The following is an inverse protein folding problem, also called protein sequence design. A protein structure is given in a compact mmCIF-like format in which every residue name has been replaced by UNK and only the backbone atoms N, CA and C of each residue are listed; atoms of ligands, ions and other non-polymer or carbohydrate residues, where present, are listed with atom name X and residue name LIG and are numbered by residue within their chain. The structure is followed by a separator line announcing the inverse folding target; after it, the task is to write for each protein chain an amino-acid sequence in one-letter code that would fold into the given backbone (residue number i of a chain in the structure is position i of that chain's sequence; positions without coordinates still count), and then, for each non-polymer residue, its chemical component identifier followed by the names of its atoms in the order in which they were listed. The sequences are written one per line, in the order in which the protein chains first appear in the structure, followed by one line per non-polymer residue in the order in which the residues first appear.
data_IF_239112767932
#
_entry.id   IF_239112767932
#
_cell.length_a   1.000
_cell.length_b   1.000
_cell.length_c   1.000
_cell.angle_alpha   90.00
_cell.angle_beta   90.00
_cell.angle_gamma   90.00
#
_symmetry.space_group_name_H-M   'P 1'
#
loop_
_entity.id
_entity.type
_entity.pdbx_description
1 polymer ?
#
# COMPACT_ATOMS: atom_id res chain seq x y z
N UNK A 1 5.39 -10.39 -6.07
CA UNK A 1 4.67 -10.13 -7.17
C UNK A 1 4.84 -8.72 -8.42
N UNK A 2 6.42 -8.54 -8.50
CA UNK A 2 6.72 -7.67 -9.31
C UNK A 2 6.63 -8.33 -10.66
N UNK A 3 5.97 -7.64 -11.93
CA UNK A 3 5.75 -7.76 -13.40
C UNK A 3 4.70 -8.90 -13.53
N UNK A 4 3.71 -8.78 -12.86
CA UNK A 4 2.23 -9.42 -13.03
C UNK A 4 1.04 -8.67 -13.31
N UNK A 5 0.13 -9.10 -13.83
CA UNK A 5 -0.88 -8.51 -14.32
C UNK A 5 -1.81 -8.33 -13.07
N UNK A 6 -1.52 -7.89 -12.23
CA UNK A 6 -2.33 -7.59 -10.84
C UNK A 6 -2.57 -6.14 -11.18
N UNK A 7 -4.70 -6.50 -11.35
CA UNK A 7 -5.46 -5.52 -11.34
C UNK A 7 -6.17 -5.17 -10.40
N UNK A 8 -6.89 -4.03 -10.05
CA UNK A 8 -7.62 -3.30 -9.26
C UNK A 8 -6.98 -2.21 -8.53
N UNK A 9 -7.89 -1.78 -7.32
CA UNK A 9 -7.16 -0.96 -6.61
C UNK A 9 -6.23 -1.62 -5.24
N UNK A 10 -5.11 -0.65 -5.19
CA UNK A 10 -4.14 -1.09 -4.22
C UNK A 10 -4.90 -1.37 -2.82
N UNK A 11 -4.53 -2.64 -1.95
CA UNK A 11 -6.14 -2.96 -1.11
C UNK A 11 -6.59 -2.05 -0.44
N UNK A 12 -7.71 -1.04 -0.63
CA UNK A 12 -8.52 -0.37 0.05
C UNK A 12 -9.73 -1.53 0.25
N UNK A 13 -9.74 -1.55 1.37
CA UNK A 13 -10.84 -2.53 2.21
C UNK A 13 -11.88 -1.13 2.17
N UNK A 14 -12.74 -1.47 1.52
CA UNK A 14 -14.23 -1.05 1.82
C UNK A 14 -14.68 -1.81 2.37
N UNK A 15 -15.71 -1.50 3.77
CA UNK A 15 -16.24 -2.81 4.15
C UNK A 15 -17.60 -2.34 3.33
N UNK A 16 -18.73 -3.18 3.24
CA UNK A 16 -19.86 -3.10 2.24
C UNK A 16 -21.09 -3.16 2.83
N UNK A 17 -21.19 -1.89 2.73
CA UNK A 17 -22.27 -1.09 3.44
C UNK A 17 -21.91 0.15 4.65
N UNK A 18 -20.66 0.77 4.53
CA UNK A 18 -20.03 1.99 4.83
C UNK A 18 -19.84 3.05 3.70
N UNK A 19 -20.83 3.72 3.18
CA UNK A 19 -20.28 4.92 2.19
C UNK A 19 -18.87 5.71 2.67
N UNK A 20 -18.78 5.93 3.84
CA UNK A 20 -16.75 6.47 4.04
C UNK A 20 -15.94 5.37 4.23
N UNK A 21 -15.12 6.08 3.33
CA UNK A 21 -13.51 5.37 3.48
C UNK A 21 -12.90 5.36 4.81
N UNK A 22 -13.87 4.66 5.29
CA UNK A 22 -13.07 4.10 6.71
C UNK A 22 -12.09 3.28 6.81
N UNK A 23 -10.46 3.43 7.25
CA UNK A 23 -9.25 3.33 7.74
C UNK A 23 -9.90 1.92 8.47
N UNK A 24 -10.69 0.64 7.82
CA UNK A 24 -10.91 -0.64 8.71
C UNK A 24 -10.15 -1.81 8.37
N UNK A 25 -8.75 -1.66 7.90
CA UNK A 25 -7.49 -2.60 7.85
C UNK A 25 -7.09 -2.72 9.21
N UNK A 26 -7.50 -2.03 9.89
CA UNK A 26 -6.70 -2.38 11.58
C UNK A 26 -7.58 -3.63 12.02
N UNK A 27 -8.68 -3.13 12.09
CA UNK A 27 -9.62 -4.50 12.56
C UNK A 27 -10.45 -5.74 11.04
N UNK A 28 -9.75 -5.56 10.15
CA UNK A 28 -10.18 -6.59 8.98
C UNK A 28 -9.37 -7.73 9.72
N UNK A 29 -10.04 -9.06 9.99
CA UNK A 29 -9.47 -10.36 10.17
C UNK A 29 -8.61 -10.69 8.90
N UNK A 30 -8.28 -10.13 7.93
CA UNK A 30 -7.29 -10.68 7.31
C UNK A 30 -6.98 -8.71 6.02
N UNK A 31 -5.42 -9.14 5.95
CA UNK A 31 -4.88 -7.83 5.60
C UNK A 31 -3.41 -7.20 6.13
N UNK A 32 -2.92 -6.82 5.20
CA UNK A 32 -1.53 -6.09 5.06
C UNK A 32 -1.08 -5.78 6.59
N UNK A 33 -1.60 -5.07 7.62
CA UNK A 33 -1.74 -4.85 8.63
C UNK A 33 -1.77 -5.96 9.52
N UNK A 34 -1.55 -6.74 9.49
CA UNK A 34 -1.73 -8.06 10.36
C UNK A 34 -0.97 -9.05 10.06
N UNK A 35 0.08 -8.95 9.10
CA UNK A 35 1.13 -9.65 8.68
C UNK A 35 2.33 -9.10 9.14
N UNK A 36 2.67 -8.94 10.90
CA UNK A 36 3.70 -8.38 11.09
C UNK A 36 4.94 -8.63 11.37
N UNK A 37 5.20 -10.01 10.82
CA UNK A 37 6.38 -10.33 10.31
C UNK A 37 6.96 -10.18 8.98
N UNK A 38 6.31 -9.29 7.67
CA UNK A 38 6.38 -8.96 6.48
C UNK A 38 7.47 -8.14 6.50
N UNK A 39 8.51 -8.74 5.47
CA UNK A 39 9.52 -8.12 5.43
C UNK A 39 9.81 -7.29 4.25
N UNK A 40 9.28 -7.54 3.19
CA UNK A 40 8.82 -7.38 1.62
C UNK A 40 7.65 -7.28 1.14
N UNK A 41 7.44 -5.99 0.52
CA UNK A 41 6.87 -5.81 -0.43
C UNK A 41 7.17 -5.54 -1.55
N UNK A 42 6.41 -6.20 -2.70
CA UNK A 42 7.04 -6.03 -4.19
C UNK A 42 6.14 -6.00 -4.87
N UNK A 43 5.76 -5.06 -5.33
CA UNK A 43 4.20 -5.19 -6.49
C UNK A 43 4.61 -3.95 -7.39
N UNK A 44 5.97 -4.12 -8.06
CA UNK A 44 6.49 -3.14 -9.16
C UNK A 44 5.71 -3.60 -10.23
N UNK A 45 5.76 -2.92 -11.35
CA UNK A 45 5.14 -3.60 -13.02
C UNK A 45 4.29 -4.38 -12.60
N UNK A 46 3.10 -3.48 -12.32
CA UNK A 46 1.65 -3.78 -12.34
C UNK A 46 0.62 -3.23 -12.87
N UNK A 47 -0.54 -3.54 -12.83
CA UNK A 47 -1.66 -2.30 -13.49
C UNK A 47 -2.77 -1.75 -12.08
N UNK A 48 -2.43 -1.93 -10.89
CA UNK A 48 -3.06 -1.09 -9.69
C UNK A 48 -3.39 0.30 -10.07
N UNK A 49 -4.51 0.51 -9.27
CA UNK A 49 -4.87 2.06 -9.44
C UNK A 49 -5.21 2.63 -7.91
N UNK A 50 -5.49 3.50 -7.77
CA UNK A 50 -6.27 4.52 -7.06
C UNK A 50 -5.18 5.14 -6.17
N UNK A 51 -5.45 5.29 -4.58
CA UNK A 51 -4.94 5.55 -3.50
C UNK A 51 -4.30 4.56 -2.66
N UNK A 52 -2.46 4.85 -2.02
CA UNK A 52 -2.54 3.48 -1.25
C UNK A 52 -2.89 4.53 0.65
N UNK A 53 -3.23 3.93 1.09
CA UNK A 53 -3.15 3.86 2.54
C UNK A 53 -2.93 3.06 3.16
N UNK A 54 -1.49 3.90 3.90
CA UNK A 54 -0.25 3.70 4.15
C UNK A 54 -0.17 3.20 5.25
N UNK A 55 -1.05 3.57 7.12
CA UNK A 55 -1.59 3.36 7.82
C UNK A 55 -1.61 2.56 8.33
N UNK A 56 -1.84 1.09 7.52
CA UNK A 56 -1.48 -0.33 8.03
C UNK A 56 -0.16 -0.42 8.07
N UNK A 57 0.62 -0.01 7.09
CA UNK A 57 2.35 -0.74 7.20
C UNK A 57 2.20 -0.05 8.32
N UNK A 58 1.51 0.94 9.12
CA UNK A 58 2.82 1.40 10.53
C UNK A 58 2.69 0.01 11.48
N UNK A 59 2.00 -0.84 11.82
CA UNK A 59 2.05 -2.22 12.72
C UNK A 59 2.80 -3.13 12.29
N UNK A 60 3.50 -2.88 10.90
CA UNK A 60 4.42 -4.14 10.67
C UNK A 60 5.58 -3.33 10.45
N UNK A 61 6.47 -3.55 11.83
CA UNK A 61 7.68 -3.19 12.16
C UNK A 61 8.97 -3.62 11.97
N UNK A 62 8.59 -5.19 11.22
CA UNK A 62 9.37 -5.60 9.83
C UNK A 62 10.16 -5.83 8.57
N UNK A 63 8.73 -4.62 8.19
CA UNK A 63 8.96 -4.34 6.88
C UNK A 63 10.12 -3.09 6.62
N UNK A 64 10.72 -3.72 5.57
CA UNK A 64 12.11 -2.89 5.39
C UNK A 64 11.98 -2.34 3.86
N UNK A 65 11.10 -3.60 2.57
CA UNK A 65 11.40 -2.95 1.40
C UNK A 65 9.69 -2.71 1.07
N UNK A 66 9.50 -1.65 0.17
CA UNK A 66 8.00 -1.53 -0.27
C UNK A 66 8.34 -0.61 -1.53
N UNK A 67 7.91 -1.57 -2.51
CA UNK A 67 8.28 -1.49 -3.83
C UNK A 67 6.80 -1.74 -4.96
N UNK A 68 6.43 -0.06 -4.97
CA UNK A 68 4.75 -0.44 -5.99
C UNK A 68 5.06 0.77 -7.49
N UNK A 69 6.57 0.45 -7.45
CA UNK A 69 7.08 1.31 -9.17
C UNK A 69 6.48 0.32 -9.83
N UNK A 70 5.68 1.58 -10.99
CA UNK A 70 5.31 1.23 -12.65
C UNK A 70 3.95 0.31 -12.34
N UNK A 71 3.48 1.45 -11.38
CA UNK A 71 1.80 1.13 -11.72
C UNK A 71 0.79 2.60 -12.33
N UNK A 72 -0.84 2.43 -11.63
CA UNK A 72 -1.30 3.44 -12.08
C UNK A 72 -1.89 4.35 -10.75
N UNK A 73 -0.95 4.21 -9.69
CA UNK A 73 -1.47 4.32 -8.48
C UNK A 73 -1.35 6.17 -8.80
N UNK A 74 -2.23 7.10 -7.79
CA UNK A 74 -2.06 8.25 -7.49
C UNK A 74 -2.62 8.66 -6.02
N UNK A 75 -3.07 9.89 -6.04
CA UNK A 75 -3.29 10.93 -5.19
C UNK A 75 -2.08 11.25 -3.95
N UNK A 76 -2.06 11.84 -2.93
CA UNK A 76 -1.40 12.05 -1.57
C UNK A 76 -0.81 10.75 -1.53
N UNK A 77 0.60 10.39 -1.47
CA UNK A 77 1.63 9.62 -0.48
C UNK A 77 2.38 10.48 0.82
N UNK A 78 2.13 9.68 2.17
CA UNK A 78 2.71 9.73 3.05
C UNK A 78 4.26 9.42 3.46
N UNK A 79 5.41 9.25 2.51
CA UNK A 79 6.34 8.42 2.91
C UNK A 79 6.98 7.83 3.90
N UNK A 80 6.24 8.54 5.37
CA UNK A 80 6.58 7.62 6.78
C UNK A 80 6.06 6.45 6.69
N UNK A 81 5.36 5.48 5.79
CA UNK A 81 4.89 4.49 5.53
C UNK A 81 5.55 3.39 6.47
N UNK A 82 6.60 3.15 6.66
CA UNK A 82 6.86 3.07 8.86
C UNK A 82 7.69 3.66 8.65
N UNK A 83 8.98 3.00 10.45
CA UNK A 83 9.36 3.79 11.02
C UNK A 83 10.95 2.77 10.34
N UNK A 84 10.48 1.77 10.01
CA UNK A 84 11.73 0.23 10.01
C UNK A 84 11.54 0.28 8.00
N UNK A 85 11.22 1.15 7.24
CA UNK A 85 11.52 0.93 5.47
C UNK A 85 12.59 1.67 5.43
N UNK A 86 13.57 0.97 4.74
CA UNK A 86 14.97 1.23 4.61
C UNK A 86 14.47 1.13 2.62
N UNK A 87 14.00 0.90 2.04
CA UNK A 87 13.97 1.07 0.72
C UNK A 87 12.29 0.57 0.33
N UNK A 88 12.24 2.12 -0.25
CA UNK A 88 11.01 2.24 -0.62
C UNK A 88 10.86 3.17 -2.76
N UNK A 89 10.28 2.41 -3.21
CA UNK A 89 9.70 3.09 -4.39
C UNK A 89 8.69 3.12 -5.10
N UNK A 90 8.09 4.69 -5.08
CA UNK A 90 6.90 4.55 -5.54
C UNK A 90 6.92 5.10 -7.33
N UNK A 91 8.11 5.41 -7.69
CA UNK A 91 8.21 6.10 -9.17
C UNK A 91 7.40 5.25 -10.33
N UNK A 92 7.54 6.43 -11.07
CA UNK A 92 6.43 5.70 -12.43
C UNK A 92 5.03 5.29 -12.36
N UNK A 93 4.16 6.18 -11.35
CA UNK A 93 3.14 6.08 -11.12
C UNK A 93 2.65 7.56 -11.42
N UNK A 94 0.94 7.61 -10.91
CA UNK A 94 0.37 8.75 -11.10
C UNK A 94 -0.25 9.89 -9.66
N UNK A 95 0.79 9.47 -8.35
CA UNK A 95 1.23 10.65 -7.32
C UNK A 95 1.57 11.87 -7.41
N UNK A 96 0.40 12.87 -7.25
CA UNK A 96 0.47 14.18 -7.00
C UNK A 96 1.05 14.71 -6.27
N UNK A 97 1.47 14.51 -4.80
CA UNK A 97 2.15 14.80 -3.85
C UNK A 97 2.92 13.92 -2.82
N UNK A 98 3.84 14.07 -1.94
CA UNK A 98 4.16 12.97 -1.52
C UNK A 98 4.98 13.87 0.30
N UNK A 99 4.57 13.40 0.96
CA UNK A 99 4.54 14.04 2.35
C UNK A 99 5.47 13.35 3.38
#
# INVERSE_FOLDING_TARGET
LRDNNLAGKFPTYTNPGVEFITNTWMYAKTGLGNLLHLQKVDLADNTLTGTIDYRPLYNILSLTHFDVSGNHLGGEVDVLVTSSVTHADFSNNLFTSMH
#
